data_IF_026651514885
#
_entry.id   IF_026651514885
#
_cell.length_a   1.000
_cell.length_b   1.000
_cell.length_c   1.000
_cell.angle_alpha   90.00
_cell.angle_beta   90.00
_cell.angle_gamma   90.00
#
_symmetry.space_group_name_H-M   'P 1'
#
loop_
_entity.id
_entity.type
_entity.pdbx_description
1 polymer ?
#
# COMPACT_ATOMS: atom_id res chain seq x y z
N UNK A 1 24.20 36.36 -28.60
CA UNK A 1 25.33 36.51 -27.61
C UNK A 1 27.25 36.21 -27.95
N UNK A 2 26.98 35.13 -28.81
CA UNK A 2 28.05 34.46 -29.04
C UNK A 2 28.87 34.99 -30.20
N UNK A 3 27.78 35.74 -31.40
CA UNK A 3 28.84 36.15 -32.61
C UNK A 3 29.29 37.38 -32.29
N UNK A 4 29.30 38.45 -31.18
CA UNK A 4 29.78 39.53 -30.87
C UNK A 4 31.15 39.54 -30.49
N UNK A 5 31.79 38.29 -29.77
CA UNK A 5 32.64 38.38 -28.97
C UNK A 5 33.58 38.07 -29.52
N UNK A 6 34.05 38.32 -31.05
CA UNK A 6 35.03 37.22 -32.01
C UNK A 6 35.78 38.63 -32.41
N UNK A 7 35.09 40.08 -32.41
CA UNK A 7 35.72 40.94 -33.35
C UNK A 7 36.46 42.06 -32.54
N UNK A 8 37.02 41.97 -31.47
CA UNK A 8 38.01 42.87 -31.08
C UNK A 8 38.94 42.60 -30.01
N UNK A 9 40.32 42.95 -30.23
CA UNK A 9 41.92 42.47 -29.72
C UNK A 9 41.82 42.62 -28.43
N UNK A 10 40.69 43.21 -27.36
CA UNK A 10 41.17 43.88 -26.45
C UNK A 10 39.88 43.64 -25.18
N UNK A 11 40.19 43.70 -24.44
CA UNK A 11 39.24 43.81 -23.22
C UNK A 11 39.00 44.67 -22.50
N UNK A 12 37.97 45.29 -21.61
CA UNK A 12 38.17 46.73 -20.74
C UNK A 12 38.51 46.36 -18.99
N UNK A 13 39.55 46.86 -18.58
CA UNK A 13 40.18 46.56 -17.33
C UNK A 13 38.69 46.84 -16.38
N UNK A 14 38.08 46.72 -15.07
CA UNK A 14 37.35 46.96 -14.38
C UNK A 14 37.54 47.95 -13.35
N UNK A 15 39.11 48.13 -13.04
CA UNK A 15 39.27 49.08 -11.91
C UNK A 15 40.22 50.14 -12.31
N UNK A 16 40.55 50.14 -14.16
CA UNK A 16 41.62 50.98 -14.23
C UNK A 16 41.52 51.66 -15.56
N UNK A 17 39.93 51.45 -16.06
CA UNK A 17 39.54 51.89 -17.60
C UNK A 17 40.31 51.91 -18.92
N UNK A 18 41.79 51.05 -18.09
CA UNK A 18 42.13 50.89 -19.40
C UNK A 18 41.88 49.41 -20.44
N UNK A 19 42.23 49.78 -21.65
CA UNK A 19 42.34 48.21 -22.25
C UNK A 19 43.23 47.46 -22.09
N UNK A 20 42.97 45.93 -22.16
CA UNK A 20 44.04 45.20 -21.88
C UNK A 20 43.96 44.45 -23.26
N UNK A 21 44.85 43.51 -23.75
CA UNK A 21 45.11 42.50 -24.86
C UNK A 21 44.17 41.30 -24.30
N UNK A 22 43.42 40.17 -25.27
CA UNK A 22 42.76 39.10 -24.52
C UNK A 22 43.86 37.96 -24.25
N UNK A 23 45.01 38.09 -25.59
CA UNK A 23 46.68 37.07 -25.23
C UNK A 23 47.56 37.94 -25.56
N UNK A 24 48.30 37.72 -24.33
CA UNK A 24 49.65 37.75 -24.49
C UNK A 24 50.71 36.62 -25.60
N UNK A 25 51.86 37.14 -26.67
CA UNK A 25 52.23 36.31 -27.16
C UNK A 25 52.96 35.85 -26.17
N UNK A 26 53.06 34.11 -25.92
CA UNK A 26 53.98 33.62 -25.22
C UNK A 26 55.02 32.35 -26.07
N UNK A 27 56.52 32.65 -26.06
CA UNK A 27 57.50 32.00 -26.65
C UNK A 27 57.80 30.56 -26.45
N UNK A 28 57.99 29.99 -26.82
CA UNK A 28 58.12 28.22 -26.34
C UNK A 28 59.84 28.50 -26.30
N UNK A 29 60.57 28.51 -25.43
CA UNK A 29 61.78 28.43 -25.20
C UNK A 29 62.29 26.93 -23.66
N UNK A 30 63.35 27.03 -24.83
CA UNK A 30 64.13 25.48 -24.29
C UNK A 30 65.41 25.11 -23.41
N UNK A 31 65.69 25.21 -22.17
CA UNK A 31 66.62 24.91 -21.29
C UNK A 31 66.92 23.10 -21.06
N UNK A 32 68.41 22.97 -20.86
CA UNK A 32 68.55 21.30 -20.57
C UNK A 32 67.53 20.22 -21.24
N UNK A 33 66.96 20.83 -22.01
CA UNK A 33 65.82 19.79 -22.60
C UNK A 33 64.46 20.08 -22.47
N UNK A 34 64.34 20.81 -21.28
CA UNK A 34 62.65 21.42 -20.94
C UNK A 34 62.17 22.54 -21.70
N UNK A 35 60.79 22.28 -21.94
CA UNK A 35 60.88 23.46 -23.17
C UNK A 35 59.21 24.49 -22.10
N UNK A 36 59.53 25.64 -22.11
CA UNK A 36 58.54 26.40 -21.00
C UNK A 36 58.02 27.83 -22.05
N UNK A 37 57.00 28.24 -21.24
CA UNK A 37 56.33 29.66 -22.27
C UNK A 37 56.67 30.74 -21.73
N UNK A 38 57.49 31.80 -22.30
CA UNK A 38 57.27 33.02 -21.52
C UNK A 38 57.01 34.15 -22.10
N UNK A 39 56.22 35.15 -21.56
CA UNK A 39 55.89 36.28 -22.15
C UNK A 39 56.85 37.35 -22.97
N UNK A 40 57.16 37.78 -23.68
CA UNK A 40 58.24 38.83 -24.10
C UNK A 40 58.50 39.53 -22.68
N UNK A 41 58.14 40.07 -21.99
CA UNK A 41 58.37 40.62 -20.66
C UNK A 41 59.46 39.43 -19.80
N UNK A 42 58.76 38.56 -19.58
CA UNK A 42 59.19 37.42 -18.77
C UNK A 42 60.36 36.76 -19.14
N UNK A 43 60.42 36.70 -20.37
CA UNK A 43 61.74 36.50 -21.00
C UNK A 43 63.10 37.07 -21.19
N UNK A 44 62.95 38.38 -21.10
CA UNK A 44 63.90 38.93 -20.96
C UNK A 44 64.62 38.62 -19.25
N UNK A 45 63.71 38.39 -18.79
CA UNK A 45 64.77 37.89 -17.24
C UNK A 45 65.26 35.96 -17.26
N UNK A 46 63.95 35.21 -18.11
CA UNK A 46 64.40 34.41 -18.80
C UNK A 46 65.45 34.09 -19.57
N UNK A 47 65.85 34.62 -20.21
CA UNK A 47 67.08 34.71 -21.16
C UNK A 47 68.51 34.93 -20.60
N UNK A 48 68.32 35.58 -19.42
CA UNK A 48 69.79 35.74 -18.12
C UNK A 48 69.58 34.36 -17.39
N UNK A 49 68.74 33.51 -16.88
CA UNK A 49 68.94 32.20 -16.86
C UNK A 49 68.95 31.33 -17.48
N UNK A 50 69.64 31.63 -18.86
CA UNK A 50 69.97 30.34 -19.89
C UNK A 50 68.94 29.80 -20.80
N UNK A 51 67.22 30.48 -20.28
CA UNK A 51 66.36 30.32 -21.59
C UNK A 51 66.47 30.91 -22.74
N UNK A 52 66.64 29.81 -23.98
CA UNK A 52 66.82 30.31 -25.40
C UNK A 52 65.05 30.09 -26.14
N UNK A 53 65.11 31.09 -26.74
CA UNK A 53 63.71 31.22 -27.81
C UNK A 53 63.97 29.94 -28.96
N UNK A 54 63.39 28.76 -29.50
CA UNK A 54 63.22 27.78 -30.45
C UNK A 54 63.05 28.80 -31.61
N UNK A 55 63.48 28.11 -33.07
CA UNK A 55 63.20 28.36 -33.99
C UNK A 55 63.75 27.81 -34.78
N UNK A 56 63.17 27.49 -36.44
CA UNK A 56 63.15 26.59 -37.22
C UNK A 56 64.09 26.82 -37.83
N UNK A 57 65.29 25.10 -37.75
CA UNK A 57 66.34 25.28 -38.75
C UNK A 57 66.69 24.19 -39.85
N UNK A 58 66.82 23.72 -40.80
CA UNK A 58 67.06 22.92 -41.61
C UNK A 58 67.71 22.05 -41.50
N UNK A 59 67.30 21.14 -40.81
CA UNK A 59 67.99 19.70 -40.71
C UNK A 59 68.41 18.40 -41.97
N UNK A 60 68.97 18.48 -42.63
CA UNK A 60 68.83 17.49 -43.86
C UNK A 60 67.48 18.11 -45.06
N UNK A 61 66.78 17.51 -44.86
CA UNK A 61 65.40 17.79 -45.91
C UNK A 61 64.72 18.23 -44.54
N UNK A 62 64.25 18.19 -43.37
CA UNK A 62 63.29 18.36 -42.58
C UNK A 62 63.79 19.86 -41.85
N UNK A 63 62.10 20.12 -41.13
CA UNK A 63 62.59 21.67 -40.37
C UNK A 63 62.52 20.88 -39.08
N UNK A 64 63.05 21.71 -38.59
CA UNK A 64 63.32 20.88 -36.78
C UNK A 64 62.94 22.61 -35.72
N UNK A 65 62.34 22.06 -34.94
CA UNK A 65 62.58 23.55 -34.19
C UNK A 65 63.67 23.01 -32.57
N UNK A 66 64.78 24.19 -32.34
CA UNK A 66 65.76 24.19 -31.89
C UNK A 66 66.13 25.62 -31.51
N UNK A 67 67.07 25.34 -29.99
CA UNK A 67 67.52 26.85 -29.65
C UNK A 67 68.57 27.48 -30.63
N UNK A 68 68.96 28.66 -30.92
CA UNK A 68 70.11 29.12 -31.21
C UNK A 68 71.51 28.24 -31.14
N UNK A 69 71.72 28.22 -29.38
CA UNK A 69 73.23 27.69 -29.38
C UNK A 69 73.53 26.48 -29.87
N UNK A 70 72.15 25.39 -29.42
CA UNK A 70 72.51 24.09 -30.20
C UNK A 70 72.55 23.97 -31.50
N UNK A 71 71.70 24.72 -32.60
CA UNK A 71 72.08 25.00 -34.21
C UNK A 71 73.37 25.45 -34.91
N UNK A 72 73.92 26.77 -33.85
CA UNK A 72 75.36 27.01 -34.00
C UNK A 72 76.50 25.49 -33.63
N UNK A 73 75.97 24.95 -32.60
CA UNK A 73 77.46 23.66 -32.58
C UNK A 73 77.33 22.51 -33.71
N UNK A 74 75.86 22.67 -34.45
CA UNK A 74 75.92 22.14 -35.15
C UNK A 74 75.95 22.49 -36.59
N UNK A 75 76.40 23.81 -36.99
CA UNK A 75 76.17 24.42 -37.97
C UNK A 75 74.92 24.47 -39.05
N UNK A 76 73.74 24.55 -38.42
CA UNK A 76 72.47 25.04 -38.88
C UNK A 76 71.95 26.21 -39.21
N UNK A 77 71.60 26.45 -40.66
CA UNK A 77 70.96 27.28 -41.29
C UNK A 77 69.37 27.60 -40.52
N UNK A 78 69.32 28.86 -39.99
CA UNK A 78 67.68 29.28 -39.76
C UNK A 78 66.88 29.78 -41.03
N UNK A 79 65.84 28.74 -41.07
CA UNK A 79 64.86 28.98 -41.75
C UNK A 79 63.87 30.12 -41.67
N UNK A 80 63.37 30.94 -40.37
CA UNK A 80 62.50 31.64 -39.76
C UNK A 80 63.13 32.03 -39.02
N UNK A 81 62.52 33.70 -39.36
CA UNK A 81 62.60 34.76 -37.88
C UNK A 81 61.81 34.75 -37.25
N UNK A 82 60.74 33.66 -37.10
CA UNK A 82 59.48 33.79 -36.32
C UNK A 82 59.88 32.59 -35.27
N UNK A 83 60.21 32.79 -33.89
CA UNK A 83 60.38 31.46 -32.86
C UNK A 83 59.23 30.92 -32.62
N UNK A 84 59.26 30.17 -32.30
CA UNK A 84 57.69 28.92 -31.81
C UNK A 84 57.45 29.78 -30.69
N UNK A 85 55.99 29.29 -30.92
CA UNK A 85 55.04 30.66 -29.67
C UNK A 85 53.98 29.32 -29.76
N UNK A 86 53.63 29.50 -28.75
CA UNK A 86 51.93 28.80 -28.19
C UNK A 86 50.77 29.09 -29.33
N UNK A 87 50.07 28.56 -29.45
CA UNK A 87 49.00 28.39 -30.72
C UNK A 87 48.50 29.62 -30.66
N UNK A 88 47.71 29.54 -29.35
CA UNK A 88 47.05 30.91 -28.71
C UNK A 88 47.21 32.17 -27.98
N UNK A 89 48.54 31.83 -27.68
CA UNK A 89 49.30 32.77 -26.52
C UNK A 89 48.52 32.45 -25.08
N UNK A 90 48.98 33.22 -24.22
CA UNK A 90 48.74 33.18 -22.80
C UNK A 90 47.81 34.12 -22.95
N UNK A 91 46.51 33.26 -22.32
CA UNK A 91 45.17 34.06 -21.90
C UNK A 91 45.26 35.07 -20.99
N UNK A 92 44.82 36.28 -21.27
CA UNK A 92 44.69 36.88 -20.03
C UNK A 92 43.30 36.59 -19.19
N UNK A 93 43.38 35.96 -17.92
CA UNK A 93 42.53 35.75 -16.52
C UNK A 93 41.23 36.45 -16.50
N UNK A 94 41.28 37.37 -16.98
CA UNK A 94 39.82 38.12 -17.07
C UNK A 94 39.33 37.84 -18.05
N UNK A 95 39.81 37.51 -19.30
CA UNK A 95 39.16 37.37 -20.60
C UNK A 95 38.90 35.73 -20.37
N UNK A 96 39.93 34.63 -19.64
CA UNK A 96 39.40 33.20 -19.36
C UNK A 96 38.61 33.04 -18.29
N UNK A 97 38.18 33.91 -17.14
CA UNK A 97 37.07 34.00 -16.49
C UNK A 97 35.49 34.43 -17.08
N UNK A 98 36.03 35.53 -18.00
CA UNK A 98 34.65 36.02 -18.68
C UNK A 98 34.20 35.13 -19.72
N UNK A 99 34.91 34.35 -20.00
CA UNK A 99 35.07 33.17 -21.11
C UNK A 99 34.73 31.89 -20.03
N UNK A 100 34.98 31.63 -19.16
CA UNK A 100 34.50 30.04 -18.13
C UNK A 100 32.87 30.07 -18.72
N UNK A 101 32.26 28.61 -18.42
CA UNK A 101 31.04 28.26 -18.10
C UNK A 101 30.31 28.81 -17.19
N UNK A 102 30.65 28.57 -15.78
CA UNK A 102 30.68 29.60 -14.42
C UNK A 102 30.04 30.58 -14.76
N UNK A 103 30.45 31.26 -15.40
CA UNK A 103 30.27 33.28 -15.41
C UNK A 103 29.22 33.51 -16.75
N UNK A 104 29.30 32.23 -16.96
CA UNK A 104 28.24 32.09 -18.32
C UNK A 104 26.86 31.91 -17.64
N UNK A 105 26.56 31.36 -16.35
CA UNK A 105 25.45 30.61 -15.64
C UNK A 105 24.93 31.93 -15.03
N UNK A 106 26.06 32.41 -14.15
CA UNK A 106 25.29 33.62 -13.61
C UNK A 106 24.92 35.10 -14.09
N UNK A 107 25.46 34.97 -15.31
CA UNK A 107 25.27 36.08 -16.29
C UNK A 107 23.05 35.71 -16.80
N UNK A 108 23.83 34.37 -17.23
CA UNK A 108 22.47 33.77 -18.00
C UNK A 108 21.23 33.81 -17.01
N UNK A 109 21.24 34.02 -15.26
CA UNK A 109 20.17 34.42 -14.40
C UNK A 109 20.17 35.60 -13.79
N UNK A 110 21.28 36.37 -13.79
CA UNK A 110 20.96 37.76 -13.61
C UNK A 110 20.35 38.48 -14.76
N UNK A 111 20.54 38.05 -15.71
CA UNK A 111 19.46 38.91 -16.80
C UNK A 111 18.09 37.94 -16.80
N UNK A 112 18.02 37.04 -16.85
CA UNK A 112 16.39 36.74 -16.33
C UNK A 112 16.25 36.79 -15.06
N UNK A 113 16.39 37.44 -14.54
CA UNK A 113 16.33 38.32 -12.96
C UNK A 113 16.08 39.60 -13.58
N UNK A 114 16.60 40.30 -14.51
CA UNK A 114 16.61 41.11 -14.47
C UNK A 114 15.32 41.47 -15.59
N UNK A 115 15.36 40.90 -16.92
CA UNK A 115 13.81 40.30 -17.51
C UNK A 115 12.99 40.00 -16.96
N UNK A 116 12.57 38.78 -16.03
CA UNK A 116 11.39 38.82 -15.33
C UNK A 116 11.14 40.06 -14.60
N UNK A 117 11.61 40.68 -13.75
CA UNK A 117 11.28 42.16 -12.93
C UNK A 117 10.15 42.74 -14.02
N UNK A 118 11.10 43.17 -14.67
CA UNK A 118 9.76 43.73 -16.23
C UNK A 118 8.95 43.34 -16.31
N UNK A 119 8.80 42.16 -17.19
CA UNK A 119 7.75 41.54 -17.43
C UNK A 119 6.35 41.46 -16.16
N UNK A 120 7.01 41.09 -14.66
CA UNK A 120 6.16 41.38 -14.01
C UNK A 120 5.41 42.70 -13.25
N UNK A 121 6.39 43.89 -13.96
CA UNK A 121 6.15 45.15 -13.83
C UNK A 121 5.21 45.56 -14.63
N UNK A 122 5.50 45.17 -16.09
CA UNK A 122 4.35 45.03 -17.29
C UNK A 122 2.55 44.42 -16.89
N UNK A 123 2.72 43.22 -16.33
CA UNK A 123 1.26 42.86 -16.02
C UNK A 123 1.74 40.87 -16.93
N UNK A 124 2.77 40.89 -17.43
CA UNK A 124 3.44 39.72 -17.96
C UNK A 124 3.21 38.59 -16.93
N UNK A 125 2.41 37.56 -17.40
CA UNK A 125 2.86 35.86 -16.34
C UNK A 125 3.79 35.29 -17.04
N UNK A 126 4.50 35.39 -17.98
CA UNK A 126 5.56 34.86 -18.68
C UNK A 126 6.55 34.90 -17.30
N UNK A 127 7.87 33.96 -17.63
CA UNK A 127 8.82 34.06 -17.03
C UNK A 127 9.83 33.33 -17.76
N UNK A 128 11.12 34.05 -17.83
CA UNK A 128 12.31 33.56 -17.81
C UNK A 128 12.74 32.64 -16.97
N UNK A 129 12.88 31.31 -17.05
CA UNK A 129 14.72 30.51 -16.72
C UNK A 129 15.58 30.39 -17.32
N UNK A 130 16.56 30.80 -16.56
CA UNK A 130 17.95 30.54 -17.26
C UNK A 130 18.46 29.07 -17.40
N UNK A 131 17.82 28.43 -16.70
CA UNK A 131 18.28 27.07 -16.65
C UNK A 131 17.76 25.95 -17.62
N UNK A 132 18.51 25.21 -17.80
CA UNK A 132 17.99 23.83 -18.84
C UNK A 132 17.00 23.05 -18.56
N UNK A 133 16.34 22.34 -19.85
CA UNK A 133 15.14 21.89 -19.15
C UNK A 133 15.65 20.50 -18.44
N UNK A 134 16.49 20.00 -18.69
CA UNK A 134 17.33 19.28 -17.80
C UNK A 134 17.55 19.48 -15.99
N UNK A 135 17.66 20.75 -16.27
CA UNK A 135 18.04 21.39 -14.60
C UNK A 135 16.84 21.77 -13.94
N UNK A 136 15.80 21.82 -15.06
CA UNK A 136 14.66 21.68 -14.68
C UNK A 136 13.77 20.86 -14.27
N UNK A 137 14.42 19.37 -14.55
CA UNK A 137 13.25 18.12 -14.37
C UNK A 137 12.30 18.07 -15.65
N UNK A 138 12.30 18.93 -16.49
CA UNK A 138 11.18 18.63 -18.00
C UNK A 138 12.12 17.49 -18.49
N UNK A 139 10.89 16.55 -18.80
CA UNK A 139 11.38 15.38 -19.70
C UNK A 139 10.86 16.08 -21.02
N UNK A 140 10.45 17.22 -21.41
CA UNK A 140 9.82 17.93 -22.82
C UNK A 140 11.35 18.10 -23.53
N UNK A 141 11.20 18.08 -25.12
CA UNK A 141 12.38 18.45 -25.77
C UNK A 141 12.48 19.42 -26.36
N UNK A 142 13.82 20.62 -25.97
CA UNK A 142 13.62 21.55 -26.45
C UNK A 142 13.41 21.58 -28.16
N UNK A 143 13.08 23.30 -28.37
CA UNK A 143 12.77 23.43 -29.80
C UNK A 143 14.39 23.77 -30.17
N UNK A 144 14.71 23.96 -31.57
CA UNK A 144 16.42 24.12 -32.18
C UNK A 144 15.97 25.70 -33.05
N UNK A 145 16.43 26.23 -32.91
CA UNK A 145 16.56 27.73 -33.07
C UNK A 145 16.90 27.49 -35.05
N UNK A 146 15.53 28.05 -35.60
CA UNK A 146 15.26 28.32 -36.53
C UNK A 146 16.19 28.63 -37.84
N UNK A 147 16.49 29.95 -37.27
CA UNK A 147 17.39 31.24 -37.85
C UNK A 147 16.46 32.06 -39.26
N UNK A 148 17.08 32.76 -39.70
CA UNK A 148 16.54 33.87 -40.50
C UNK A 148 16.44 32.71 -41.84
N UNK A 149 16.87 32.10 -42.23
CA UNK A 149 16.69 31.27 -43.80
C UNK A 149 15.63 30.36 -43.56
N UNK A 150 15.37 29.93 -42.36
CA UNK A 150 13.97 29.22 -42.54
C UNK A 150 12.99 30.06 -42.62
N UNK A 151 13.09 31.02 -41.55
CA UNK A 151 11.73 31.95 -41.63
C UNK A 151 11.26 32.41 -43.02
N UNK A 152 12.71 33.02 -43.93
CA UNK A 152 12.27 32.96 -45.44
C UNK A 152 11.98 32.31 -46.37
N UNK A 153 12.37 30.78 -46.25
CA UNK A 153 11.83 29.79 -46.58
C UNK A 153 10.15 29.68 -46.76
N UNK A 154 9.88 29.56 -45.34
CA UNK A 154 8.64 29.94 -45.05
C UNK A 154 7.61 31.30 -45.70
N UNK A 155 7.96 32.35 -45.12
CA UNK A 155 7.37 33.23 -45.77
C UNK A 155 6.82 32.69 -47.50
N UNK A 156 7.83 32.73 -48.16
CA UNK A 156 7.54 32.33 -49.43
C UNK A 156 6.74 30.98 -49.39
N UNK A 157 6.18 30.36 -49.11
CA UNK A 157 5.39 28.87 -48.88
C UNK A 157 5.74 27.40 -48.49
N UNK A 158 7.20 27.86 -48.44
CA UNK A 158 7.87 25.99 -48.45
C UNK A 158 8.52 25.95 -47.45
N UNK A 159 8.14 24.62 -47.09
CA UNK A 159 8.39 23.81 -46.09
C UNK A 159 9.49 23.90 -45.14
N UNK A 160 10.45 24.19 -44.48
CA UNK A 160 11.48 24.34 -43.77
C UNK A 160 11.83 22.89 -42.86
N UNK A 161 12.63 22.11 -42.99
CA UNK A 161 13.06 21.50 -42.30
C UNK A 161 13.14 21.51 -40.74
N UNK A 162 13.55 22.44 -40.61
CA UNK A 162 13.96 23.02 -39.37
C UNK A 162 12.77 23.70 -38.59
N UNK A 163 11.85 24.30 -39.05
CA UNK A 163 10.06 24.49 -38.79
C UNK A 163 9.76 23.04 -38.29
N UNK A 164 9.72 22.41 -39.40
CA UNK A 164 8.69 21.44 -39.53
C UNK A 164 9.00 20.17 -37.74
N UNK A 165 10.30 20.19 -37.94
CA UNK A 165 11.11 19.71 -36.80
C UNK A 165 10.38 20.06 -35.05
N UNK A 166 10.16 21.84 -35.25
CA UNK A 166 10.01 22.30 -34.51
C UNK A 166 8.26 22.47 -33.87
N UNK A 167 7.68 22.18 -35.08
CA UNK A 167 6.24 21.64 -35.53
C UNK A 167 6.05 20.51 -34.59
N UNK A 168 7.37 19.42 -34.85
CA UNK A 168 6.50 18.04 -34.82
C UNK A 168 7.42 18.09 -33.11
N UNK A 169 8.50 18.56 -32.43
CA UNK A 169 8.71 18.77 -31.19
C UNK A 169 7.09 19.14 -29.98
N UNK A 170 6.67 20.50 -30.79
CA UNK A 170 5.82 21.07 -30.11
C UNK A 170 4.87 19.69 -29.67
N UNK A 171 4.21 19.47 -31.23
CA UNK A 171 3.09 18.34 -30.88
C UNK A 171 3.76 17.00 -29.65
N UNK A 172 4.84 16.11 -29.57
CA UNK A 172 5.59 15.35 -29.26
C UNK A 172 4.99 15.74 -28.02
N UNK A 173 5.81 16.99 -27.34
CA UNK A 173 5.71 17.91 -25.98
C UNK A 173 4.05 17.87 -25.27
N UNK A 174 3.55 18.39 -26.10
CA UNK A 174 1.99 18.14 -26.14
C UNK A 174 1.37 16.94 -26.02
N UNK A 175 1.52 16.32 -26.35
CA UNK A 175 1.18 14.48 -25.97
C UNK A 175 1.77 14.43 -24.68
N UNK A 176 2.92 14.82 -24.87
CA UNK A 176 4.32 14.47 -23.35
C UNK A 176 3.34 14.52 -21.97
N UNK A 177 2.63 15.80 -22.25
CA UNK A 177 1.48 16.42 -21.34
C UNK A 177 0.57 15.78 -21.22
N UNK A 178 -0.26 15.36 -21.78
CA UNK A 178 -1.54 15.11 -21.80
C UNK A 178 -1.44 13.45 -21.49
N UNK A 179 -0.26 12.74 -21.75
CA UNK A 179 -0.54 11.71 -21.20
C UNK A 179 0.53 11.26 -19.53
N UNK A 180 1.19 12.29 -19.43
CA UNK A 180 1.18 12.98 -18.11
C UNK A 180 0.27 12.92 -16.72
N UNK A 181 -0.73 13.64 -17.56
CA UNK A 181 -1.58 14.47 -17.22
C UNK A 181 -2.72 13.38 -16.78
N UNK A 182 -3.19 11.88 -17.82
CA UNK A 182 -4.47 10.73 -17.70
C UNK A 182 -3.23 10.02 -16.52
N UNK A 183 -2.25 9.60 -16.73
CA UNK A 183 -0.93 8.58 -15.87
C UNK A 183 -1.30 9.39 -14.30
N UNK A 184 -1.77 10.70 -14.12
CA UNK A 184 -1.64 11.16 -12.63
C UNK A 184 -2.98 10.94 -12.24
N UNK A 185 -4.08 11.48 -13.55
CA UNK A 185 -5.37 11.32 -13.31
C UNK A 185 -5.72 9.81 -12.55
N UNK A 186 -5.41 8.69 -13.46
CA UNK A 186 -5.08 7.24 -13.44
C UNK A 186 -4.69 6.70 -12.35
N UNK A 187 -3.76 7.35 -11.64
CA UNK A 187 -2.55 6.67 -10.31
C UNK A 187 -3.89 7.46 -9.22
N UNK A 188 -4.33 8.94 -9.51
CA UNK A 188 -5.11 9.25 -8.58
C UNK A 188 -6.58 8.53 -8.21
N UNK A 189 -7.43 8.18 -9.16
CA UNK A 189 -8.52 6.96 -9.41
C UNK A 189 -7.99 5.85 -8.54
N UNK A 190 -6.49 5.38 -8.75
CA UNK A 190 -6.61 3.93 -8.00
C UNK A 190 -6.01 4.18 -6.45
N UNK A 191 -5.33 5.32 -6.38
CA UNK A 191 -5.04 5.82 -4.62
C UNK A 191 -6.50 6.14 -4.08
N UNK A 192 -7.62 6.21 -4.53
CA UNK A 192 -8.82 6.51 -4.35
C UNK A 192 -10.07 5.28 -3.86
N UNK A 193 -9.54 4.49 -5.17
CA UNK A 193 -10.31 3.38 -5.06
C UNK A 193 -9.81 2.48 -3.85
N UNK A 194 -8.39 1.87 -3.99
CA UNK A 194 -7.66 1.21 -2.84
C UNK A 194 -8.01 1.26 -1.93
N UNK A 195 -8.35 2.41 -1.19
CA UNK A 195 -8.81 2.61 0.00
C UNK A 195 -10.04 2.16 0.11
N UNK A 196 -10.95 2.83 -0.75
CA UNK A 196 -12.57 1.96 -0.37
C UNK A 196 -12.41 0.48 -0.70
N UNK A 197 -12.16 0.32 -1.76
CA UNK A 197 -12.20 -1.31 -1.41
C UNK A 197 -11.69 -2.34 -0.06
N UNK A 198 -10.36 -1.54 0.20
CA UNK A 198 -10.39 -2.43 1.75
C UNK A 198 -11.29 -1.77 2.99
N UNK A 199 -11.96 -0.56 2.58
CA UNK A 199 -12.63 -0.46 3.77
C UNK A 199 -14.05 -1.30 3.59
N UNK A 200 -14.69 -1.47 2.21
CA UNK A 200 -15.85 -2.36 1.87
C UNK A 200 -15.56 -3.94 2.42
N UNK A 201 -14.33 -4.63 2.02
CA UNK A 201 -13.96 -5.71 2.44
C UNK A 201 -13.60 -5.66 3.80
N UNK A 202 -13.21 -5.09 4.55
CA UNK A 202 -13.15 -5.16 6.32
C UNK A 202 -14.49 -4.71 6.64
N UNK A 203 -14.96 -4.25 6.46
CA UNK A 203 -16.72 -3.97 6.40
C UNK A 203 -17.70 -5.11 6.70
N UNK A 204 -17.51 -5.55 5.22
CA UNK A 204 -18.19 -6.89 4.94
C UNK A 204 -17.51 -8.26 6.14
N UNK A 205 -16.30 -8.33 6.40
CA UNK A 205 -15.82 -8.60 7.64
C UNK A 205 -15.64 -8.89 8.79
N UNK A 206 -15.98 -7.40 9.47
CA UNK A 206 -16.77 -6.94 10.32
C UNK A 206 -18.34 -7.57 10.45
N UNK A 207 -19.15 -7.57 9.34
CA UNK A 207 -20.36 -7.90 9.51
C UNK A 207 -20.33 -9.88 9.60
N UNK A 208 -19.10 -10.50 9.15
CA UNK A 208 -19.36 -11.74 9.26
C UNK A 208 -19.11 -12.11 10.46
N UNK A 209 -18.06 -11.29 11.11
CA UNK A 209 -17.64 -11.86 12.43
C UNK A 209 -19.09 -11.89 13.53
N UNK A 210 -19.86 -10.52 13.28
CA UNK A 210 -20.60 -10.19 14.06
C UNK A 210 -21.80 -11.55 13.99
N UNK A 211 -22.10 -12.21 12.69
CA UNK A 211 -22.90 -12.97 12.27
C UNK A 211 -22.79 -14.17 13.07
N UNK A 212 -21.26 -14.42 12.65
CA UNK A 212 -20.50 -15.43 13.22
C UNK A 212 -21.12 -16.03 14.74
N UNK A 213 -21.05 -14.37 15.25
CA UNK A 213 -21.09 -14.58 16.86
C UNK A 213 -22.94 -14.22 17.55
N UNK A 214 -23.31 -14.27 16.07
CA UNK A 214 -25.05 -14.02 17.14
C UNK A 214 -25.09 -15.60 16.69
N UNK A 215 -25.00 -16.07 15.77
CA UNK A 215 -24.98 -17.91 15.62
C UNK A 215 -24.95 -18.73 16.29
N UNK A 216 -23.23 -18.51 16.99
CA UNK A 216 -22.74 -19.46 17.94
C UNK A 216 -23.98 -19.34 19.09
N UNK A 217 -23.79 -17.31 19.30
CA UNK A 217 -25.04 -17.49 20.60
C UNK A 217 -26.56 -17.77 20.79
N UNK A 218 -26.83 -18.24 19.46
CA UNK A 218 -27.93 -18.66 19.03
C UNK A 218 -27.96 -20.36 19.08
N UNK A 219 -26.59 -20.78 18.76
CA UNK A 219 -26.56 -22.48 18.83
C UNK A 219 -26.93 -22.54 20.54
N UNK A 220 -25.63 -22.49 21.06
CA UNK A 220 -25.67 -22.56 22.83
C UNK A 220 -27.13 -22.15 23.44
N UNK A 221 -27.70 -21.62 22.91
CA UNK A 221 -29.10 -21.02 23.07
C UNK A 221 -29.66 -22.10 23.16
N UNK A 222 -30.10 -22.82 21.79
CA UNK A 222 -30.64 -23.96 21.70
C UNK A 222 -29.83 -25.33 22.49
N UNK A 223 -29.14 -25.71 22.36
CA UNK A 223 -28.64 -26.28 23.10
C UNK A 223 -29.12 -26.42 24.12
N UNK A 224 -29.24 -25.54 25.34
CA UNK A 224 -29.13 -25.59 26.62
C UNK A 224 -30.68 -25.88 26.51
N UNK A 225 -31.76 -25.30 25.67
CA UNK A 225 -33.27 -25.52 25.57
C UNK A 225 -33.13 -27.17 25.29
N UNK A 226 -32.66 -27.45 24.33
CA UNK A 226 -32.79 -28.91 24.06
C UNK A 226 -32.29 -29.99 25.05
N UNK A 227 -31.45 -29.83 25.84
CA UNK A 227 -30.69 -30.34 27.14
C UNK A 227 -31.78 -30.41 28.16
N UNK A 228 -32.39 -29.51 28.31
CA UNK A 228 -33.42 -29.50 29.50
C UNK A 228 -34.82 -30.00 29.12
N UNK A 229 -35.07 -29.69 27.59
CA UNK A 229 -36.31 -30.50 26.92
C UNK A 229 -36.08 -32.10 26.78
N UNK A 230 -35.19 -32.45 26.45
CA UNK A 230 -34.41 -34.17 26.79
C UNK A 230 -34.58 -34.65 28.04
N UNK A 231 -34.89 -33.84 29.36
CA UNK A 231 -34.62 -33.84 30.75
C UNK A 231 -36.24 -34.03 30.94
N UNK A 232 -37.22 -33.29 30.44
CA UNK A 232 -38.10 -32.63 30.83
C UNK A 232 -39.66 -33.61 30.16
N UNK A 233 -39.36 -33.84 28.66
CA UNK A 233 -39.82 -34.69 28.17
C UNK A 233 -40.52 -36.56 28.27
N UNK A 234 -39.52 -36.89 28.83
CA UNK A 234 -39.64 -38.31 29.40
C UNK A 234 -40.18 -37.71 30.64
N UNK A 235 -39.65 -37.23 31.58
CA UNK A 235 -40.20 -36.97 32.73
C UNK A 235 -41.99 -36.69 33.07
N UNK A 236 -42.46 -35.66 32.08
CA UNK A 236 -43.62 -35.44 31.68
C UNK A 236 -44.45 -36.67 31.19
N UNK A 237 -43.69 -37.94 30.17
CA UNK A 237 -44.23 -38.99 29.82
C UNK A 237 -44.30 -39.96 31.37
N UNK A 238 -43.46 -39.95 32.25
CA UNK A 238 -43.19 -40.73 33.37
C UNK A 238 -44.64 -40.35 34.30
N UNK A 239 -44.60 -39.13 34.90
CA UNK A 239 -45.63 -38.52 35.49
C UNK A 239 -46.89 -38.52 35.34
N UNK A 240 -47.64 -38.74 33.83
CA UNK A 240 -48.66 -38.71 33.16
C UNK A 240 -49.09 -40.39 33.27
N UNK A 241 -47.95 -41.23 33.21
CA UNK A 241 -48.10 -42.70 33.66
C UNK A 241 -48.72 -42.89 35.14
N UNK A 242 -47.60 -42.28 36.25
CA UNK A 242 -48.03 -42.57 37.26
C UNK A 242 -49.06 -42.34 37.44
N UNK A 243 -49.50 -40.65 37.38
CA UNK A 243 -50.70 -40.91 37.81
C UNK A 243 -51.85 -41.03 37.05
N UNK A 244 -52.09 -41.85 35.73
CA UNK A 244 -52.82 -42.75 35.58
C UNK A 244 -53.02 -44.20 36.35
N UNK A 245 -51.19 -44.71 36.75
CA UNK A 245 -51.72 -45.94 37.14
C UNK A 245 -52.32 -45.73 38.83
N UNK A 246 -51.75 -44.67 39.72
CA UNK A 246 -52.79 -44.14 40.97
C UNK A 246 -54.05 -44.14 40.92
N UNK A 247 -54.81 -43.93 39.45
CA UNK A 247 -55.98 -43.32 39.59
C UNK A 247 -56.90 -44.31 38.95
N UNK A 248 -56.08 -45.47 38.34
CA UNK A 248 -56.57 -47.60 37.94
C UNK A 248 -56.64 -48.12 39.25
N UNK A 249 -55.55 -47.94 40.00
CA UNK A 249 -55.50 -48.42 41.04
C UNK A 249 -56.65 -48.17 41.96
N UNK A 250 -56.83 -46.79 42.43
CA UNK A 250 -58.05 -46.40 43.27
C UNK A 250 -59.20 -46.48 42.58
N UNK A 251 -59.76 -46.84 41.50
CA UNK A 251 -60.92 -47.35 41.17
C UNK A 251 -60.69 -48.69 41.49
N UNK A 252 -59.66 -49.47 41.20
CA UNK A 252 -60.02 -51.12 41.28
C UNK A 252 -60.14 -51.14 42.70
N UNK A 253 -59.12 -50.42 43.68
CA UNK A 253 -59.50 -50.56 45.22
C UNK A 253 -60.86 -50.39 46.12
N UNK A 254 -61.40 -49.46 45.20
CA UNK A 254 -63.06 -49.08 45.25
C UNK A 254 -63.71 -50.05 44.81
N UNK A 255 -63.57 -50.90 43.58
CA UNK A 255 -64.65 -51.51 43.84
C UNK A 255 -64.24 -52.79 44.32
N UNK A 256 -63.10 -53.30 45.30
CA UNK A 256 -62.88 -54.43 46.09
C UNK A 256 -63.45 -54.23 47.27
N UNK A 257 -63.45 -52.55 47.64
CA UNK A 257 -64.07 -52.11 49.09
C UNK A 257 -65.61 -52.61 48.88
N UNK A 258 -66.61 -51.93 47.71
CA UNK A 258 -67.86 -52.00 47.38
C UNK A 258 -67.91 -53.67 47.52
N UNK A 259 -67.22 -54.12 46.95
CA UNK A 259 -67.67 -55.91 47.02
C UNK A 259 -67.36 -56.36 48.37
N UNK A 260 -66.57 -56.19 49.05
CA UNK A 260 -66.08 -56.74 50.48
C UNK A 260 -67.87 -55.99 51.23
N UNK A 261 -68.57 -54.96 51.18
CA UNK A 261 -69.28 -54.55 52.08
C UNK A 261 -70.21 -54.78 51.82
N UNK A 262 -70.34 -55.62 50.36
CA UNK A 262 -71.92 -56.04 50.07
C UNK A 262 -71.66 -57.67 50.10
N UNK A 263 -70.57 -58.32 50.85
CA UNK A 263 -70.59 -59.56 51.36
C UNK A 263 -71.22 -59.72 52.46
N UNK A 264 -72.26 -60.80 52.50
CA UNK A 264 -72.69 -61.17 53.92
C UNK A 264 -71.05 -61.62 54.59
N UNK A 265 -71.48 -61.21 56.35
CA UNK A 265 -70.49 -61.16 56.96
C UNK A 265 -70.27 -63.21 57.59
N UNK A 266 -70.96 -64.16 56.86
CA UNK A 266 -70.42 -65.35 56.55
C UNK A 266 -69.46 -65.86 56.22
N UNK A 267 -68.99 -65.41 54.97
CA UNK A 267 -68.29 -65.78 54.05
C UNK A 267 -66.69 -64.67 54.40
N UNK A 268 -66.08 -65.79 55.77
CA UNK A 268 -65.21 -65.20 56.35
C UNK A 268 -63.73 -65.43 55.47
N UNK A 269 -63.54 -66.57 54.65
CA UNK A 269 -62.62 -66.33 53.74
C UNK A 269 -62.52 -65.58 52.59
N UNK A 270 -63.46 -65.21 52.07
CA UNK A 270 -63.38 -63.94 50.84
C UNK A 270 -63.71 -62.76 51.42
N UNK A 271 -63.83 -62.46 52.53
CA UNK A 271 -63.34 -61.39 53.60
C UNK A 271 -62.04 -60.96 53.53
N UNK A 272 -61.45 -61.76 54.20
CA UNK A 272 -59.72 -62.43 54.53
C UNK A 272 -59.04 -62.08 52.73
N UNK A 273 -59.22 -62.44 52.19
CA UNK A 273 -58.87 -62.53 50.78
C UNK A 273 -59.03 -61.09 50.17
N UNK A 274 -60.31 -60.83 50.00
CA UNK A 274 -61.07 -59.22 49.90
C UNK A 274 -59.87 -57.94 50.40
N UNK A 275 -59.83 -58.72 51.47
CA UNK A 275 -59.44 -57.43 52.49
C UNK A 275 -57.30 -57.60 52.26
N UNK A 276 -56.66 -59.21 52.04
CA UNK A 276 -55.32 -58.91 51.82
C UNK A 276 -55.18 -58.01 50.46
N UNK A 277 -55.83 -58.60 49.31
CA UNK A 277 -55.93 -57.78 48.61
C UNK A 277 -56.18 -56.17 47.84
N UNK A 278 -57.15 -55.92 48.66
CA UNK A 278 -57.05 -53.74 49.68
C UNK A 278 -55.86 -53.76 50.23
N UNK A 279 -55.56 -54.21 50.79
CA UNK A 279 -54.08 -54.35 51.23
C UNK A 279 -52.69 -54.04 50.65
N UNK A 280 -52.41 -54.78 49.83
CA UNK A 280 -51.98 -55.06 48.50
C UNK A 280 -51.83 -54.07 47.60
N UNK A 281 -52.97 -53.39 47.76
CA UNK A 281 -53.14 -52.62 46.45
C UNK A 281 -53.31 -51.08 47.20
N UNK A 282 -53.31 -51.37 48.80
CA UNK A 282 -53.36 -49.50 49.04
C UNK A 282 -51.68 -49.66 49.15
N UNK A 283 -50.43 -50.41 49.14
CA UNK A 283 -49.27 -50.65 49.36
C UNK A 283 -48.73 -49.87 48.60
N UNK A 284 -49.51 -50.64 46.81
CA UNK A 284 -48.81 -50.48 45.57
C UNK A 284 -49.30 -48.67 44.97
N UNK A 285 -50.42 -48.11 45.97
CA UNK A 285 -50.14 -47.09 45.98
C UNK A 285 -49.63 -46.22 46.35
N UNK A 286 -49.15 -46.68 47.74
CA UNK A 286 -48.17 -45.28 48.41
C UNK A 286 -46.79 -44.96 47.96
N UNK A 287 -46.71 -46.38 46.92
CA UNK A 287 -45.51 -46.75 46.59
C UNK A 287 -45.46 -45.44 45.39
N UNK A 288 -46.54 -45.81 44.47
CA UNK A 288 -46.38 -44.82 43.59
C UNK A 288 -47.16 -43.70 43.21
N UNK A 289 -47.61 -43.38 44.68
CA UNK A 289 -47.35 -41.83 44.55
C UNK A 289 -46.20 -41.66 45.57
N UNK A 290 -45.22 -42.07 46.29
CA UNK A 290 -43.91 -41.93 46.47
C UNK A 290 -43.12 -41.84 45.36
N UNK A 291 -42.62 -42.69 44.33
CA UNK A 291 -42.23 -42.57 43.17
C UNK A 291 -42.87 -41.13 42.19
N UNK A 292 -43.77 -40.67 42.06
CA UNK A 292 -44.83 -39.73 41.48
C UNK A 292 -44.01 -38.52 42.48
N UNK A 293 -43.71 -38.26 43.77
CA UNK A 293 -43.28 -37.28 44.34
C UNK A 293 -42.08 -36.94 44.24
N UNK A 294 -41.44 -38.19 44.17
CA UNK A 294 -40.18 -38.36 44.02
C UNK A 294 -39.18 -37.66 42.79
N UNK A 295 -40.18 -38.10 42.10
CA UNK A 295 -40.10 -37.53 40.28
C UNK A 295 -40.59 -35.81 40.23
N UNK A 296 -41.34 -34.96 41.02
CA UNK A 296 -41.60 -33.92 40.91
C UNK A 296 -40.21 -33.14 41.74
N UNK A 297 -40.25 -33.80 42.67
CA UNK A 297 -39.06 -33.21 43.76
C UNK A 297 -37.75 -33.35 42.87
N UNK A 298 -37.21 -34.39 42.41
CA UNK A 298 -36.35 -33.78 41.37
C UNK A 298 -35.84 -32.77 39.88
N UNK A 299 -37.53 -32.25 40.00
CA UNK A 299 -37.35 -31.59 39.09
C UNK A 299 -37.94 -30.25 39.53
N UNK A 300 -38.05 -29.99 41.09
CA UNK A 300 -38.10 -28.87 41.52
C UNK A 300 -40.01 -28.49 41.22
N UNK A 301 -40.77 -29.11 40.93
CA UNK A 301 -42.17 -29.28 40.92
C UNK A 301 -43.23 -29.59 41.88
N UNK A 302 -43.61 -28.77 42.68
CA UNK A 302 -44.85 -29.13 43.32
C UNK A 302 -45.90 -30.09 42.88
N UNK A 303 -46.69 -30.88 43.62
CA UNK A 303 -47.63 -31.59 43.15
C UNK A 303 -49.08 -30.50 42.42
N UNK A 304 -49.01 -29.18 43.04
CA UNK A 304 -50.11 -28.15 42.46
C UNK A 304 -49.47 -27.87 41.14
N UNK A 305 -48.45 -27.72 41.27
CA UNK A 305 -47.24 -27.22 39.71
C UNK A 305 -47.90 -28.59 38.55
N UNK A 306 -47.73 -29.47 38.74
CA UNK A 306 -47.35 -30.53 38.01
C UNK A 306 -48.47 -31.15 37.20
N UNK A 307 -49.82 -30.34 37.54
CA UNK A 307 -50.90 -30.68 36.48
C UNK A 307 -50.79 -29.17 35.42
N UNK A 308 -50.25 -28.16 35.78
CA UNK A 308 -50.91 -26.63 35.04
C UNK A 308 -49.23 -26.64 34.48
N UNK A 309 -48.62 -25.94 35.42
CA UNK A 309 -47.12 -25.36 34.98
C UNK A 309 -46.24 -26.61 34.46
N UNK A 310 -46.00 -27.60 34.89
CA UNK A 310 -45.34 -28.56 34.35
C UNK A 310 -45.20 -28.45 32.53
N UNK A 311 -46.50 -29.09 31.98
CA UNK A 311 -46.94 -29.27 30.71
C UNK A 311 -46.49 -28.02 29.78
N UNK A 312 -47.04 -26.63 30.52
CA UNK A 312 -47.09 -24.99 30.09
C UNK A 312 -45.72 -24.60 30.14
N UNK A 313 -44.92 -24.72 30.99
CA UNK A 313 -43.38 -24.56 30.61
C UNK A 313 -42.61 -25.63 29.75
N UNK A 314 -42.67 -26.69 29.54
CA UNK A 314 -42.22 -27.28 28.13
C UNK A 314 -42.23 -27.04 26.65
N UNK A 315 -44.06 -26.48 26.97
CA UNK A 315 -44.30 -25.62 25.86
C UNK A 315 -43.56 -23.87 25.58
N UNK A 316 -43.69 -23.62 26.26
CA UNK A 316 -43.10 -22.70 26.39
C UNK A 316 -41.50 -22.75 25.90
N UNK A 317 -40.91 -23.49 26.69
CA UNK A 317 -39.38 -23.88 26.28
C UNK A 317 -39.23 -24.26 24.64
N UNK A 318 -40.35 -25.08 24.07
CA UNK A 318 -40.80 -25.45 23.19
C UNK A 318 -40.91 -24.71 21.78
N UNK A 319 -41.89 -23.48 22.31
CA UNK A 319 -41.54 -22.39 21.50
C UNK A 319 -40.69 -21.41 21.60
N UNK A 320 -40.01 -21.28 21.83
CA UNK A 320 -38.58 -20.29 22.61
C UNK A 320 -37.45 -21.12 21.49
N UNK A 321 -37.54 -22.36 21.35
CA UNK A 321 -36.77 -23.31 20.79
C UNK A 321 -37.00 -23.02 19.28
N UNK A 322 -38.22 -22.90 19.21
CA UNK A 322 -38.50 -22.42 17.62
C UNK A 322 -38.42 -21.14 17.11
N UNK A 323 -38.60 -20.31 17.92
CA UNK A 323 -38.17 -19.06 17.84
C UNK A 323 -36.41 -18.90 17.55
N UNK A 324 -35.73 -19.29 18.06
CA UNK A 324 -34.07 -19.18 17.91
C UNK A 324 -33.70 -20.00 16.61
N UNK A 325 -34.69 -21.32 15.91
CA UNK A 325 -34.82 -21.64 14.95
C UNK A 325 -34.54 -21.08 13.75
N UNK A 326 -35.82 -20.53 13.74
CA UNK A 326 -36.06 -19.12 13.02
C UNK A 326 -35.12 -17.87 12.69
N UNK A 327 -34.70 -17.52 13.64
CA UNK A 327 -33.55 -16.65 14.15
C UNK A 327 -31.90 -17.19 13.22
N UNK A 328 -31.84 -18.83 14.22
CA UNK A 328 -30.79 -19.01 13.10
C UNK A 328 -30.92 -19.32 11.80
N UNK A 329 -31.47 -20.07 10.99
CA UNK A 329 -32.06 -19.65 9.55
C UNK A 329 -31.69 -18.07 9.28
N UNK A 330 -32.35 -17.08 9.50
CA UNK A 330 -31.99 -15.90 9.17
C UNK A 330 -30.91 -15.45 9.68
N UNK A 331 -30.00 -15.64 10.63
CA UNK A 331 -28.56 -15.12 10.61
C UNK A 331 -27.51 -15.80 9.40
N UNK A 332 -28.02 -16.98 9.17
CA UNK A 332 -27.58 -18.25 8.38
C UNK A 332 -27.51 -17.54 6.63
N UNK A 333 -28.61 -17.20 6.49
CA UNK A 333 -28.79 -16.84 5.12
C UNK A 333 -28.29 -15.27 4.88
N UNK A 334 -28.22 -14.37 5.94
CA UNK A 334 -27.56 -13.31 5.85
C UNK A 334 -25.69 -13.57 6.00
N UNK A 335 -25.44 -14.52 6.67
CA UNK A 335 -23.80 -14.93 6.67
C UNK A 335 -23.25 -14.93 5.10
N UNK A 336 -24.51 -16.05 4.37
CA UNK A 336 -24.29 -16.90 2.82
C UNK A 336 -24.10 -15.46 2.16
N UNK A 337 -25.20 -14.57 2.21
CA UNK A 337 -24.81 -13.50 1.45
C UNK A 337 -23.62 -12.61 1.55
N UNK A 338 -23.30 -12.26 2.42
CA UNK A 338 -22.00 -11.63 2.94
C UNK A 338 -21.17 -12.33 2.60
N UNK A 339 -20.81 -13.41 2.84
CA UNK A 339 -19.77 -13.89 2.22
C UNK A 339 -19.86 -14.50 0.43
N UNK A 340 -20.95 -13.91 -0.27
CA UNK A 340 -21.35 -14.42 -1.69
C UNK A 340 -20.62 -12.46 -1.92
N UNK A 341 -21.08 -11.81 -1.43
CA UNK A 341 -20.74 -10.36 -1.89
C UNK A 341 -19.42 -10.25 -1.35
N UNK A 342 -18.68 -10.78 -0.36
CA UNK A 342 -17.26 -10.45 -0.32
C UNK A 342 -16.39 -11.33 -1.30
N UNK A 343 -16.87 -12.70 -2.11
CA UNK A 343 -16.13 -12.84 -2.60
C UNK A 343 -16.36 -12.46 -4.03
N UNK A 344 -17.80 -11.18 -4.60
CA UNK A 344 -17.67 -10.56 -5.56
C UNK A 344 -16.39 -9.54 -5.68
N UNK A 345 -16.06 -8.69 -4.12
CA UNK A 345 -15.33 -8.15 -3.95
C UNK A 345 -13.38 -8.76 -4.11
N UNK A 346 -13.79 -9.38 -4.08
CA UNK A 346 -12.25 -10.24 -4.08
C UNK A 346 -12.25 -10.87 -5.27
N UNK A 347 -13.19 -10.70 -6.45
CA UNK A 347 -12.72 -10.80 -7.91
C UNK A 347 -12.26 -9.62 -8.29
N UNK A 348 -13.01 -8.44 -8.26
CA UNK A 348 -12.98 -7.25 -8.20
C UNK A 348 -11.36 -6.98 -7.77
N UNK A 349 -10.57 -7.13 -7.02
CA UNK A 349 -9.38 -6.85 -6.13
C UNK A 349 -8.58 -7.31 -6.90
N UNK A 350 -8.53 -8.18 -7.76
CA UNK A 350 -7.89 -9.36 -8.46
C UNK A 350 -6.83 -7.95 -9.64
N UNK A 351 -7.61 -6.92 -10.18
CA UNK A 351 -7.07 -6.19 -10.70
C UNK A 351 -5.68 -5.22 -10.28
N UNK A 352 -5.93 -5.14 -8.41
CA UNK A 352 -5.24 -4.20 -7.89
C UNK A 352 -3.72 -4.89 -7.32
N UNK A 353 -2.86 -4.10 -6.70
CA UNK A 353 -1.72 -4.97 -6.04
C UNK A 353 -2.07 -5.57 -4.99
N UNK A 354 -2.17 -7.05 -5.28
CA UNK A 354 -2.03 -7.80 -3.74
C UNK A 354 -1.38 -7.31 -2.57
N UNK A 355 -0.17 -6.87 -2.65
CA UNK A 355 0.65 -6.57 -1.31
C UNK A 355 0.02 -5.16 -1.41
N UNK A 356 -0.49 -4.21 -1.92
CA UNK A 356 -0.64 -2.94 -1.17
C UNK A 356 -2.05 -2.72 -0.86
N UNK A 357 -3.12 -3.80 -1.18
CA UNK A 357 -4.50 -4.34 -0.81
C UNK A 357 -4.29 -4.60 0.26
N UNK A 358 -3.58 -6.04 0.28
CA UNK A 358 -3.44 -6.22 2.12
C UNK A 358 -2.92 -5.77 3.31
N UNK A 359 -1.72 -4.79 2.87
CA UNK A 359 -1.20 -3.70 3.79
C UNK A 359 -2.90 -2.64 4.07
N UNK A 360 -3.13 -2.12 2.75
CA UNK A 360 -4.76 -1.04 3.35
C UNK A 360 -5.46 -1.75 4.12
N UNK A 361 -6.12 -3.11 4.00
CA UNK A 361 -6.80 -3.87 4.78
C UNK A 361 -6.28 -4.00 6.49
N UNK A 362 -4.61 -4.27 6.59
CA UNK A 362 -4.43 -4.76 8.42
C UNK A 362 -4.56 -3.42 8.77
N UNK A 363 -4.11 -2.45 7.95
CA UNK A 363 -3.98 -1.13 9.13
C UNK A 363 -5.03 -0.63 9.17
N UNK A 364 -6.91 -1.09 8.84
CA UNK A 364 -8.09 -0.66 9.36
C UNK A 364 -8.66 -1.97 10.08
N UNK A 365 -7.67 -3.11 10.26
CA UNK A 365 -8.55 -4.21 10.61
C UNK A 365 -8.90 -4.08 12.32
N UNK A 366 -7.26 -3.56 12.65
CA UNK A 366 -7.56 -3.80 14.38
C UNK A 366 -9.07 -2.74 14.63
N UNK A 367 -9.27 -1.41 13.95
CA UNK A 367 -10.38 -0.55 14.35
C UNK A 367 -11.97 -1.50 13.75
N UNK A 368 -11.88 -1.74 12.85
CA UNK A 368 -13.03 -2.44 12.46
C UNK A 368 -13.26 -4.08 13.02
N UNK A 369 -12.46 -4.69 13.91
CA UNK A 369 -12.37 -5.40 15.03
C UNK A 369 -13.15 -5.13 16.04
N UNK A 370 -12.19 -3.61 16.48
CA UNK A 370 -12.83 -3.47 17.97
C UNK A 370 -14.43 -2.54 17.76
N UNK A 371 -14.98 -1.98 16.53
CA UNK A 371 -16.17 -1.74 16.32
C UNK A 371 -17.13 -3.08 16.26
N UNK A 372 -17.03 -4.04 16.01
CA UNK A 372 -17.48 -5.60 15.94
C UNK A 372 -17.71 -5.86 17.33
N UNK A 373 -16.70 -5.50 17.89
CA UNK A 373 -16.42 -6.20 19.67
C UNK A 373 -17.26 -5.36 20.15
N UNK A 374 -17.15 -3.67 20.28
CA UNK A 374 -18.09 -2.85 20.66
C UNK A 374 -19.51 -3.41 20.46
N UNK A 375 -19.59 -3.52 19.26
CA UNK A 375 -21.04 -3.83 19.02
C UNK A 375 -22.23 -5.11 19.66
N UNK A 376 -21.32 -5.92 19.86
CA UNK A 376 -21.78 -7.27 20.09
C UNK A 376 -22.05 -6.99 21.83
N UNK A 377 -20.68 -6.37 22.33
CA UNK A 377 -20.92 -6.11 23.72
C UNK A 377 -22.37 -5.07 24.21
N UNK A 378 -22.69 -3.64 23.46
CA UNK A 378 -23.37 -3.09 23.55
C UNK A 378 -24.94 -4.29 23.25
N UNK A 379 -25.17 -5.28 22.32
CA UNK A 379 -26.70 -5.54 22.19
C UNK A 379 -26.87 -6.93 23.17
N UNK A 380 -25.48 -7.48 23.82
CA UNK A 380 -25.47 -8.91 24.64
C UNK A 380 -25.37 -8.26 26.02
N UNK A 381 -24.65 -6.94 26.49
CA UNK A 381 -24.36 -6.62 27.70
C UNK A 381 -23.74 -7.64 28.63
N UNK A 382 -24.02 -8.01 29.91
CA UNK A 382 -23.79 -8.83 30.71
C UNK A 382 -23.60 -10.69 29.85
N UNK A 383 -24.44 -10.56 28.78
CA UNK A 383 -24.52 -11.47 28.54
C UNK A 383 -23.23 -11.85 27.20
N UNK A 384 -22.21 -11.03 27.03
CA UNK A 384 -21.82 -11.04 26.09
C UNK A 384 -20.20 -11.85 26.51
N UNK A 385 -20.17 -13.01 25.53
CA UNK A 385 -19.03 -14.00 25.69
C UNK A 385 -17.68 -13.40 25.12
N UNK A 386 -16.59 -13.05 25.61
CA UNK A 386 -15.63 -12.97 25.15
C UNK A 386 -14.73 -14.20 23.99
N UNK A 387 -14.98 -15.26 24.80
CA UNK A 387 -14.73 -16.58 24.37
C UNK A 387 -15.04 -16.66 22.92
N UNK A 388 -16.98 -16.82 22.56
CA UNK A 388 -17.59 -17.06 21.73
C UNK A 388 -17.10 -15.58 20.42
N UNK A 389 -16.78 -14.56 20.62
CA UNK A 389 -16.04 -13.79 20.05
C UNK A 389 -14.35 -14.44 19.12
N UNK A 390 -14.09 -14.61 20.27
CA UNK A 390 -12.36 -15.09 19.90
C UNK A 390 -13.13 -16.71 18.94
N UNK A 391 -13.79 -17.84 19.15
CA UNK A 391 -14.23 -18.19 18.18
C UNK A 391 -14.80 -18.13 16.35
N UNK A 392 -15.41 -16.93 16.74
CA UNK A 392 -15.63 -16.17 15.92
C UNK A 392 -14.96 -15.58 14.68
N UNK A 393 -13.74 -14.79 15.39
CA UNK A 393 -12.70 -14.09 13.97
C UNK A 393 -11.69 -15.55 13.87
N UNK A 394 -11.86 -16.66 14.48
CA UNK A 394 -11.35 -18.03 14.22
C UNK A 394 -12.22 -18.77 12.88
N UNK A 395 -13.73 -18.41 12.96
CA UNK A 395 -14.87 -18.80 12.11
C UNK A 395 -14.32 -18.02 11.03
N UNK A 396 -14.52 -16.93 10.90
CA UNK A 396 -14.28 -15.82 9.69
C UNK A 396 -12.98 -16.04 8.87
N UNK A 397 -11.94 -15.90 9.66
CA UNK A 397 -10.19 -16.12 9.51
C UNK A 397 -10.68 -17.67 8.22
N UNK A 398 -11.15 -18.77 8.65
CA UNK A 398 -11.09 -19.83 7.94
C UNK A 398 -11.34 -19.86 6.68
N UNK A 399 -12.94 -19.28 6.89
CA UNK A 399 -14.17 -18.95 5.78
C UNK A 399 -13.50 -18.01 4.72
N UNK A 400 -12.83 -17.14 5.23
CA UNK A 400 -12.36 -15.86 3.90
C UNK A 400 -10.96 -16.68 3.33
N UNK A 401 -10.26 -17.80 4.11
CA UNK A 401 -9.18 -18.45 3.77
C UNK A 401 -8.12 -17.19 3.78
N UNK A 402 -7.84 -16.38 5.32
CA UNK A 402 -7.46 -15.54 5.12
C UNK A 402 -5.98 -15.87 5.30
N UNK A 403 -5.54 -17.11 5.66
CA UNK A 403 -4.30 -17.76 5.96
C UNK A 403 -2.84 -17.90 4.70
N UNK A 404 -4.21 -18.57 3.50
CA UNK A 404 -3.78 -18.45 2.64
C UNK A 404 -2.96 -17.26 1.41
N UNK A 405 -4.39 -16.12 1.68
CA UNK A 405 -3.36 -14.52 1.32
C UNK A 405 -2.53 -14.47 2.20
N UNK A 406 -2.17 -14.41 3.00
CA UNK A 406 -1.43 -14.33 3.81
C UNK A 406 -0.23 -14.27 3.53
N UNK A 407 -0.13 -16.17 3.57
CA UNK A 407 0.80 -16.95 2.83
C UNK A 407 1.33 -16.34 1.52
N UNK A 408 1.04 -16.48 0.34
CA UNK A 408 0.71 -16.16 -0.58
C UNK A 408 1.36 -14.23 -0.31
N UNK A 409 0.62 -13.35 -0.28
CA UNK A 409 1.66 -12.04 0.03
C UNK A 409 2.85 -11.79 0.70
N UNK A 410 2.87 -12.69 1.80
CA UNK A 410 4.24 -13.06 2.55
C UNK A 410 5.82 -13.68 1.39
N UNK A 411 4.89 -14.40 0.06
CA UNK A 411 6.16 -14.77 -0.92
C UNK A 411 6.04 -13.95 -1.74
N UNK A 412 5.06 -12.72 -2.08
CA UNK A 412 5.40 -12.06 -2.90
C UNK A 412 6.75 -10.72 -2.61
N UNK A 413 6.45 -10.17 -1.21
CA UNK A 413 6.93 -9.31 -0.52
C UNK A 413 8.76 -10.12 -0.30
N UNK A 414 8.97 -11.63 -0.02
CA UNK A 414 10.36 -11.96 -0.09
C UNK A 414 10.46 -12.16 -1.63
N UNK A 415 9.90 -12.36 -2.44
CA UNK A 415 10.26 -12.33 -4.35
C UNK A 415 11.04 -10.95 -4.45
N UNK A 416 9.94 -9.72 -4.16
CA UNK A 416 10.41 -8.50 -4.38
C UNK A 416 11.53 -8.06 -3.47
N UNK A 417 11.97 -8.40 -2.49
CA UNK A 417 12.96 -8.37 -1.97
C UNK A 417 14.33 -9.01 -2.56
N UNK A 418 14.78 -10.08 -2.83
CA UNK A 418 15.21 -10.91 -3.59
C UNK A 418 15.49 -10.48 -5.07
N UNK A 419 14.53 -10.05 -5.33
CA UNK A 419 14.81 -8.82 -6.90
C UNK A 419 15.55 -7.80 -6.84
N UNK A 420 15.23 -6.73 -5.98
CA UNK A 420 16.03 -5.90 -5.53
C UNK A 420 17.10 -5.98 -5.07
N UNK A 421 17.65 -6.71 -4.22
CA UNK A 421 18.86 -7.18 -4.15
C UNK A 421 20.04 -7.78 -4.70
N UNK A 422 19.43 -8.75 -5.79
CA UNK A 422 20.07 -8.88 -7.20
C UNK A 422 20.27 -7.53 -8.27
N UNK A 423 19.10 -6.42 -8.10
CA UNK A 423 19.51 -5.37 -8.92
C UNK A 423 20.62 -4.57 -8.30
N UNK A 424 20.70 -4.17 -6.71
CA UNK A 424 21.89 -3.69 -6.32
C UNK A 424 23.34 -4.19 -6.58
N UNK A 425 23.47 -5.51 -6.56
CA UNK A 425 24.09 -6.42 -6.59
C UNK A 425 24.71 -6.36 -7.78
N UNK A 426 23.91 -6.33 -8.58
CA UNK A 426 24.13 -6.29 -10.71
C UNK A 426 24.84 -4.83 -10.78
N UNK A 427 24.08 -3.66 -10.18
CA UNK A 427 24.56 -2.29 -10.26
C UNK A 427 25.74 -2.26 -9.76
N UNK A 428 26.23 -2.84 -8.36
CA UNK A 428 27.19 -2.56 -7.76
C UNK A 428 28.75 -3.16 -8.94
N UNK A 429 28.47 -4.94 -9.13
CA UNK A 429 29.46 -5.26 -10.10
C UNK A 429 28.90 -4.84 -11.69
N UNK A 430 28.19 -3.29 -11.80
CA UNK A 430 28.53 -2.57 -13.14
C UNK A 430 29.25 -1.64 -13.22
N UNK A 431 29.36 -1.07 -11.60
CA UNK A 431 30.50 0.43 -11.72
C UNK A 431 32.33 -0.16 -11.31
N UNK A 432 32.51 -1.47 -11.20
CA UNK A 432 33.76 -1.89 -10.80
C UNK A 432 34.56 -2.32 -12.17
N UNK A 433 33.90 -2.47 -13.51
CA UNK A 433 34.46 -2.56 -14.90
C UNK A 433 34.52 -0.62 -15.69
#
# INVERSE_FOLDING_TARGET
>A
WAAARSRWSSTPAPATRKWQYKTEKEYLCVKDGEERGFTAAEFRQAQADGWEKQYQYKVGKKKVYMAPSAAQAQGYERVSKYPKSTKYGRQNPITERWNSDEQLILWRAAWADVANRHLERTGHEERIDHRSHAERGLLERPTVHEGVVARAMEKKGIISDRCELNRQIKADNALLRELRGQVKKLAQAVKNTLPALAETRENLRKNLLLFCYQLGYLRKGKERLNTSLNTLRPALTQYNQLAKDIRDKTKERRSLLSEKKALSAVHVFRHRELAAKIAALTEDQEELRSEKNLLLASLSYTEEDAVDKFPKDIAAMEQSLKRLEEQEQKYSAELDAALNEYAGLREQAQSFDPVQLYEARQSIRPSKEQEAENRAQQVYGEKYNPLLMFDSKKAVLRMLHEDMERQAVRRMMRQAQKEQQASHEKKSKGVER
#
